data_IF_668952757902
#
_entry.id   IF_668952757902
#
_cell.length_a   1.000
_cell.length_b   1.000
_cell.length_c   1.000
_cell.angle_alpha   90.00
_cell.angle_beta   90.00
_cell.angle_gamma   90.00
#
_symmetry.space_group_name_H-M   'P 1'
#
loop_
_entity.id
_entity.type
_entity.pdbx_description
1 polymer ?
#
# COMPACT_ATOMS: atom_id res chain seq x y z
N UNK A 1 16.51 6.73 -13.68
CA UNK A 1 16.19 6.33 -12.03
C UNK A 1 15.20 6.11 -12.06
N UNK A 2 14.78 4.79 -11.37
CA UNK A 2 12.99 4.93 -11.13
C UNK A 2 12.84 5.16 -9.94
N UNK A 3 11.37 5.17 -9.42
CA UNK A 3 10.74 5.63 -8.34
C UNK A 3 10.80 4.20 -7.35
N UNK A 4 10.99 3.38 -6.91
CA UNK A 4 10.41 2.00 -6.84
C UNK A 4 10.23 1.63 -5.72
N UNK A 5 9.29 0.72 -5.62
CA UNK A 5 8.49 0.79 -3.92
C UNK A 5 8.10 -0.70 -3.85
N UNK A 6 7.85 -0.87 -2.67
CA UNK A 6 7.09 -2.59 -2.35
C UNK A 6 6.60 -1.82 -1.83
N UNK A 7 4.54 -2.39 -1.47
CA UNK A 7 3.79 -1.91 -0.63
C UNK A 7 3.04 -3.09 0.29
N UNK A 8 3.10 -3.42 1.35
CA UNK A 8 2.86 -4.20 1.84
C UNK A 8 1.35 -4.05 2.57
N UNK A 9 0.13 -4.77 2.64
CA UNK A 9 -0.81 -4.16 3.56
C UNK A 9 -1.09 -5.21 4.56
N UNK A 10 -1.08 -5.13 6.05
CA UNK A 10 -1.56 -5.86 7.13
C UNK A 10 -2.98 -5.85 7.24
N UNK A 11 -3.62 -6.47 8.11
CA UNK A 11 -4.71 -6.55 8.39
C UNK A 11 -4.92 -6.54 9.76
N UNK A 12 -5.92 -5.95 10.90
CA UNK A 12 -6.29 -5.25 12.48
C UNK A 12 -5.40 -6.32 12.86
N UNK A 13 -5.50 -8.03 12.46
CA UNK A 13 -4.71 -9.15 13.55
C UNK A 13 -3.40 -9.19 13.03
N UNK A 14 -2.75 -8.24 11.69
CA UNK A 14 -1.20 -8.37 12.02
C UNK A 14 -1.08 -8.97 10.79
N UNK A 15 -1.97 -9.36 10.15
CA UNK A 15 -1.30 -10.50 9.09
C UNK A 15 -1.74 -10.31 7.65
N UNK A 16 -0.30 -10.28 6.64
CA UNK A 16 0.04 -9.92 5.70
C UNK A 16 -1.02 -10.75 4.94
N UNK A 17 -1.21 -9.95 3.01
CA UNK A 17 -1.66 -10.59 1.87
C UNK A 17 -0.49 -11.66 1.63
N UNK A 18 0.67 -11.56 1.64
CA UNK A 18 1.53 -12.79 1.57
C UNK A 18 1.83 -12.49 0.15
N UNK A 19 1.79 -11.22 -0.09
CA UNK A 19 2.57 -10.32 -1.56
C UNK A 19 2.57 -8.77 -1.14
N UNK A 20 3.14 -7.93 -2.41
CA UNK A 20 3.44 -7.23 -2.27
C UNK A 20 3.06 -6.43 -3.41
N UNK A 21 2.15 -5.39 -3.19
CA UNK A 21 2.05 -4.36 -4.37
C UNK A 21 3.42 -3.74 -5.14
N UNK A 22 4.21 -3.90 -6.31
CA UNK A 22 5.88 -3.56 -6.56
C UNK A 22 4.94 -1.90 -7.75
N UNK A 23 5.82 -0.67 -7.37
CA UNK A 23 5.67 0.24 -8.69
C UNK A 23 6.81 0.59 -8.90
N UNK A 24 7.06 0.80 -10.24
CA UNK A 24 8.82 1.54 -10.28
C UNK A 24 8.54 2.69 -10.62
N UNK A 25 7.54 3.59 -10.76
CA UNK A 25 7.87 4.92 -11.06
C UNK A 25 7.00 5.79 -9.93
N UNK A 26 6.15 4.95 -9.08
CA UNK A 26 5.31 5.92 -8.60
C UNK A 26 5.29 5.94 -6.73
N UNK A 27 6.57 5.51 -6.55
CA UNK A 27 6.71 4.82 -5.08
C UNK A 27 7.08 6.32 -3.84
N UNK A 28 7.50 7.15 -4.54
CA UNK A 28 7.62 8.41 -3.38
C UNK A 28 6.56 8.34 -2.15
N UNK A 29 6.69 8.49 -1.00
CA UNK A 29 5.98 9.12 0.10
C UNK A 29 4.71 9.88 -0.15
N UNK A 30 4.58 10.59 -1.02
CA UNK A 30 3.29 11.59 -1.29
C UNK A 30 2.72 11.03 -1.98
N UNK A 31 3.43 9.83 -3.36
CA UNK A 31 2.30 9.01 -4.10
C UNK A 31 1.80 8.07 -3.60
N UNK A 32 2.84 7.07 -2.25
CA UNK A 32 1.72 6.19 -1.80
C UNK A 32 0.87 6.36 -0.83
N UNK A 33 1.05 7.70 -0.11
CA UNK A 33 -0.08 7.85 0.96
C UNK A 33 -1.42 8.91 0.63
N UNK A 34 -1.16 9.29 -0.53
CA UNK A 34 -2.14 9.89 -1.69
C UNK A 34 -2.85 8.50 -2.12
N UNK A 35 -2.48 7.69 -2.48
CA UNK A 35 -3.39 6.57 -2.74
C UNK A 35 -3.64 5.43 -2.12
N UNK A 36 -2.97 5.47 -0.64
CA UNK A 36 -3.96 4.23 0.42
C UNK A 36 -4.68 5.51 0.97
N UNK A 37 -4.60 6.72 0.74
CA UNK A 37 -5.72 7.37 1.49
C UNK A 37 -7.10 7.10 0.65
N UNK A 38 -7.02 7.60 -0.70
CA UNK A 38 -8.08 7.55 -1.02
C UNK A 38 -8.78 6.02 -1.53
N UNK A 39 -8.01 4.95 -1.35
CA UNK A 39 -8.05 3.50 -1.03
C UNK A 39 -8.74 3.27 -0.09
N UNK A 40 -8.53 3.92 1.07
CA UNK A 40 -8.59 3.49 2.65
C UNK A 40 -9.85 3.14 2.91
N UNK A 41 -10.84 4.30 2.46
CA UNK A 41 -12.43 3.88 2.81
C UNK A 41 -13.16 2.59 1.84
N UNK A 42 -12.24 2.13 0.79
CA UNK A 42 -12.82 0.66 0.47
C UNK A 42 -12.27 -0.62 0.87
N UNK A 43 -10.96 -0.25 1.81
CA UNK A 43 -9.99 -1.71 2.12
C UNK A 43 -10.75 -1.87 3.14
N UNK A 44 -10.84 -3.20 3.45
CA UNK A 44 -11.51 -3.75 4.46
C UNK A 44 -10.03 -4.43 5.84
N UNK A 45 -10.91 -3.54 7.14
CA UNK A 45 -9.05 -4.28 7.84
C UNK A 45 -9.41 -5.42 8.59
N UNK A 46 -10.43 -6.39 8.40
CA UNK A 46 -10.57 -7.58 7.93
C UNK A 46 -9.85 -8.80 6.99
N UNK A 47 -9.66 -8.00 5.97
CA UNK A 47 -9.22 -9.32 4.84
C UNK A 47 -7.92 -8.34 4.04
N UNK A 48 -6.79 -9.04 4.28
CA UNK A 48 -5.78 -7.82 4.02
C UNK A 48 -5.62 -8.29 2.17
N UNK A 49 -6.03 -9.46 1.82
CA UNK A 49 -6.18 -9.54 0.05
C UNK A 49 -7.03 -9.04 -0.16
N UNK A 50 -7.99 -8.44 0.01
CA UNK A 50 -9.00 -8.05 -0.78
C UNK A 50 -9.09 -6.34 -0.48
N UNK A 51 -7.97 -5.64 0.70
CA UNK A 51 -7.82 -4.78 0.63
C UNK A 51 -6.39 -4.09 -0.25
N UNK A 52 -5.75 -5.52 -0.36
CA UNK A 52 -4.21 -5.25 -1.36
C UNK A 52 -4.98 -5.00 -2.45
N UNK A 53 -6.24 -5.97 -3.46
CA UNK A 53 -7.00 -5.79 -4.36
C UNK A 53 -7.52 -4.11 -4.80
N UNK A 54 -8.06 -3.39 -3.33
CA UNK A 54 -8.40 -2.31 -3.77
C UNK A 54 -7.25 -0.95 -4.20
N UNK A 55 -6.02 -1.44 -3.13
CA UNK A 55 -5.31 -0.22 -3.35
C UNK A 55 -4.89 -0.85 -4.80
N UNK A 56 -4.44 -1.86 -5.40
CA UNK A 56 -4.05 -1.71 -6.71
C UNK A 56 -4.88 -1.23 -7.57
N UNK A 57 -6.22 -1.70 -7.77
CA UNK A 57 -7.23 -0.84 -8.38
C UNK A 57 -7.15 0.64 -8.39
N UNK A 58 -7.00 1.15 -6.81
CA UNK A 58 -6.64 2.63 -6.66
C UNK A 58 -6.12 3.20 -7.46
N UNK A 59 -4.73 2.61 -7.69
CA UNK A 59 -3.17 3.10 -8.05
C UNK A 59 -3.87 3.25 -9.82
N UNK A 60 -4.27 2.13 -10.37
CA UNK A 60 -4.49 2.27 -11.62
C UNK A 60 -5.62 3.01 -12.36
N UNK A 61 -6.68 3.57 -11.40
CA UNK A 61 -7.63 5.04 -11.30
C UNK A 61 -6.59 6.09 -11.08
N UNK A 62 -5.64 5.95 -10.53
CA UNK A 62 -5.14 7.23 -9.81
C UNK A 62 -4.42 7.86 -11.10
N UNK A 63 -3.66 6.73 -11.60
CA UNK A 63 -2.02 6.99 -12.35
C UNK A 63 -2.72 6.45 -13.70
N UNK A 64 -3.13 7.08 -14.78
CA UNK A 64 -3.27 6.47 -15.92
C UNK A 64 -2.00 6.77 -16.92
N UNK A 65 -2.35 5.58 -18.11
CA UNK A 65 -0.78 5.44 -18.70
C UNK A 65 -0.25 4.35 -18.15
N UNK A 66 1.17 4.89 -18.47
CA UNK A 66 2.31 4.17 -18.35
C UNK A 66 2.89 3.55 -17.01
N UNK A 67 1.77 2.82 -16.48
CA UNK A 67 1.71 2.50 -14.97
C UNK A 67 2.76 1.41 -15.12
N UNK A 68 4.12 0.90 -14.23
CA UNK A 68 4.67 -0.22 -14.00
C UNK A 68 4.65 -0.45 -12.89
N UNK A 69 2.50 -0.99 -12.74
CA UNK A 69 2.57 -1.77 -11.33
C UNK A 69 2.64 -3.02 -11.35
N UNK A 70 2.98 -3.96 -10.58
CA UNK A 70 3.02 -5.01 -10.45
C UNK A 70 2.68 -5.76 -9.09
N UNK A 71 2.74 -7.02 -9.14
CA UNK A 71 2.70 -8.34 -7.58
C UNK A 71 3.78 -9.09 -7.84
N UNK A 72 4.66 -8.57 -6.54
CA UNK A 72 5.62 -9.53 -6.24
C UNK A 72 5.63 -9.97 -4.63
N UNK A 73 6.38 -11.22 -4.78
CA UNK A 73 6.38 -12.19 -3.09
C UNK A 73 7.84 -11.91 -2.94
N UNK A 74 8.13 -11.01 -2.87
CA UNK A 74 9.55 -10.35 -2.00
C UNK A 74 9.28 -8.60 -2.02
N UNK A 75 10.07 -7.90 -0.87
CA UNK A 75 10.55 -6.58 -0.94
C UNK A 75 10.80 -6.37 -1.18
N UNK A 76 11.14 -5.27 -1.83
CA UNK A 76 12.35 -4.20 -2.71
C UNK A 76 12.47 -3.02 -1.72
N UNK A 77 14.12 -2.71 -1.89
CA UNK A 77 15.01 -2.13 -0.56
C UNK A 77 14.97 -1.27 -1.79
N UNK A 78 15.18 -0.84 -3.02
CA UNK A 78 15.82 0.22 -3.92
C UNK A 78 15.23 1.73 -3.66
N UNK A 79 15.51 2.70 -4.00
CA UNK A 79 14.83 3.65 -4.22
C UNK A 79 13.97 4.45 -2.82
N UNK A 80 12.54 3.90 -3.24
CA UNK A 80 12.02 4.21 -1.43
C UNK A 80 11.44 2.96 -0.92
N UNK A 81 12.18 2.20 -1.14
CA UNK A 81 12.31 0.74 -0.09
C UNK A 81 10.86 0.10 -0.06
N UNK A 82 10.24 0.21 1.62
CA UNK A 82 9.27 -1.13 1.60
C UNK A 82 8.80 -0.44 2.62
N UNK A 83 7.14 -0.02 2.27
CA UNK A 83 5.82 0.31 2.46
C UNK A 83 4.80 -0.71 3.53
N UNK A 84 4.82 -0.41 4.74
CA UNK A 84 3.65 -1.18 5.33
C UNK A 84 2.50 -0.50 5.61
N UNK A 85 1.11 -0.98 5.19
CA UNK A 85 0.25 -0.41 5.10
C UNK A 85 -0.66 -1.28 6.55
N UNK A 86 -0.76 -0.58 7.48
CA UNK A 86 -1.39 -1.28 8.68
C UNK A 86 -2.60 -0.75 9.01
N UNK A 87 -3.59 -1.55 8.65
CA UNK A 87 -4.90 -1.50 9.18
C UNK A 87 -5.49 -1.45 10.34
N UNK A 88 -4.80 -2.55 11.27
CA UNK A 88 -5.24 -2.88 12.59
C UNK A 88 -4.65 -0.90 13.27
N UNK A 89 -3.23 -0.39 12.39
CA UNK A 89 -2.91 0.30 13.46
C UNK A 89 -3.15 1.92 13.16
N UNK A 90 -3.77 1.94 11.58
CA UNK A 90 -4.04 3.27 10.85
C UNK A 90 -3.08 3.66 10.74
N UNK A 91 -1.75 3.40 10.25
CA UNK A 91 -0.23 3.61 9.75
C UNK A 91 0.23 3.32 8.42
N UNK A 92 1.01 3.99 7.97
CA UNK A 92 1.75 3.54 7.18
C UNK A 92 3.30 4.14 7.12
N UNK A 93 4.27 3.08 7.39
CA UNK A 93 5.45 2.88 7.41
C UNK A 93 6.32 2.64 6.43
N UNK A 94 7.54 3.56 6.49
CA UNK A 94 8.36 3.24 5.56
C UNK A 94 9.77 3.13 5.78
N UNK A 95 10.15 1.76 5.97
CA UNK A 95 11.53 0.70 6.57
C UNK A 95 11.67 1.69 7.97
N UNK A 96 10.29 1.43 8.68
CA UNK A 96 10.28 1.28 10.19
C UNK A 96 9.71 2.61 10.53
N UNK A 97 9.89 3.55 9.81
CA UNK A 97 9.56 4.65 10.49
C UNK A 97 8.05 5.27 9.90
N UNK A 98 7.36 6.12 10.37
CA UNK A 98 5.71 5.88 10.32
C UNK A 98 5.98 7.31 9.68
N UNK A 99 5.01 7.40 8.06
CA UNK A 99 4.96 8.43 7.67
C UNK A 99 3.68 9.36 7.40
N UNK A 100 2.58 8.51 7.75
CA UNK A 100 1.81 8.78 7.88
C UNK A 100 0.71 7.52 9.17
N UNK A 101 -0.09 8.61 9.40
CA UNK A 101 -0.96 7.49 10.67
C UNK A 101 -2.32 8.52 10.85
N UNK A 102 -3.09 7.61 11.59
CA UNK A 102 -4.33 8.49 12.09
C UNK A 102 -5.36 7.83 11.15
N UNK A 103 -5.02 6.97 10.08
CA UNK A 103 -5.68 6.49 8.89
C UNK A 103 -7.29 5.70 9.39
N UNK A 104 -8.43 6.20 8.75
CA UNK A 104 -9.57 5.49 9.12
C UNK A 104 -9.62 4.07 7.87
N UNK A 105 -9.34 3.11 7.68
CA UNK A 105 -9.64 2.08 6.93
C UNK A 105 -11.58 1.90 6.53
N UNK A 106 -11.87 1.49 5.45
CA UNK A 106 -13.41 1.14 5.87
C UNK A 106 -13.97 0.26 6.29
N UNK A 107 -14.92 -0.33 6.98
CA UNK A 107 -15.47 -0.66 7.92
C UNK A 107 -15.33 -2.45 7.52
N UNK A 108 -15.34 -3.55 8.56
CA UNK A 108 -15.14 -4.59 8.03
C UNK A 108 -16.55 -5.15 8.28
N UNK A 109 -17.39 -5.64 7.35
CA UNK A 109 -18.47 -5.96 7.45
C UNK A 109 -18.83 -7.88 7.67
#
# INVERSE_FOLDING_TARGET
>A
MGNRATIEVKDFGGYSAACYAYTHWNGSPEQVINVVLKAAPVMRPSDSGYAMARLIGTYHQEIAGGLSLGVVSHKEEWDNGHYIVNMGAGTITNDSRIVCDAIEFGQSL
#
